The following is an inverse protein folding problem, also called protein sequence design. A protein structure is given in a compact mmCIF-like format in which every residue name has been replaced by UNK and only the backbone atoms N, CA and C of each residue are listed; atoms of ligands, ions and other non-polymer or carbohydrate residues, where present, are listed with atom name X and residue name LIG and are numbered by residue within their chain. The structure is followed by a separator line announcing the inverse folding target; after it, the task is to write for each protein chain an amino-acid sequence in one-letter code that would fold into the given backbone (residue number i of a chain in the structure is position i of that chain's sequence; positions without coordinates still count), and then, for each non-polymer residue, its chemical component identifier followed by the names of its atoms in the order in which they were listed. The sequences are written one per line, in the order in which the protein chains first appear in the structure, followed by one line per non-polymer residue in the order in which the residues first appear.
data_IF_342282169816
#
_entry.id   IF_342282169816
#
_cell.length_a   1.000
_cell.length_b   1.000
_cell.length_c   1.000
_cell.angle_alpha   90.00
_cell.angle_beta   90.00
_cell.angle_gamma   90.00
#
_symmetry.space_group_name_H-M   'P 1'
#
loop_
_entity.id
_entity.type
_entity.pdbx_description
1 polymer ?
#
# COMPACT_ATOMS: atom_id res chain seq x y z
N UNK A 1 -9.81 19.11 -6.18
CA UNK A 1 -10.37 18.06 -4.94
C UNK A 1 -9.47 17.02 -5.00
N UNK A 2 -7.98 16.56 -4.05
CA UNK A 2 -7.46 15.38 -4.15
C UNK A 2 -8.27 14.32 -3.93
N UNK A 3 -8.26 12.96 -4.55
CA UNK A 3 -8.73 11.79 -4.36
C UNK A 3 -7.95 11.17 -3.44
N UNK A 4 -8.71 11.25 -2.18
CA UNK A 4 -8.48 10.84 -0.50
C UNK A 4 -8.89 9.53 -0.11
N UNK A 5 -9.63 9.25 -0.97
CA UNK A 5 -10.46 8.11 -1.08
C UNK A 5 -9.84 6.51 -1.41
N UNK A 6 -8.97 6.77 -2.71
CA UNK A 6 -8.21 6.01 -3.34
C UNK A 6 -6.96 5.77 -2.37
N UNK A 7 -6.05 7.12 -1.70
CA UNK A 7 -5.23 6.34 -0.50
C UNK A 7 -5.64 5.80 0.75
N UNK A 8 -6.97 6.56 0.94
CA UNK A 8 -7.21 5.60 2.07
C UNK A 8 -7.45 3.91 2.27
N UNK A 9 -8.24 3.68 0.70
CA UNK A 9 -7.99 2.36 0.66
C UNK A 9 -6.74 1.76 0.16
N UNK A 10 -6.33 1.81 -0.24
CA UNK A 10 -4.82 1.13 -0.28
C UNK A 10 -3.94 1.16 1.25
N UNK A 11 -4.33 2.35 1.96
CA UNK A 11 -3.63 2.13 2.88
C UNK A 11 -4.32 1.02 4.01
N UNK A 12 -5.50 0.74 3.92
CA UNK A 12 -6.63 -0.49 4.46
C UNK A 12 -6.09 -1.56 3.86
N UNK A 13 -6.18 -1.40 2.52
CA UNK A 13 -6.08 -2.71 2.20
C UNK A 13 -4.35 -3.60 2.45
N UNK A 14 -3.41 -2.80 2.47
CA UNK A 14 -2.13 -2.62 3.23
C UNK A 14 -2.16 -3.69 4.48
N UNK A 15 -3.10 -2.58 5.57
CA UNK A 15 -2.90 -3.06 7.04
C UNK A 15 -3.86 -3.96 6.86
N UNK A 16 -5.04 -4.85 6.42
CA UNK A 16 -5.31 -6.08 5.96
C UNK A 16 -4.77 -7.12 5.73
N UNK A 17 -3.87 -6.46 4.63
CA UNK A 17 -2.77 -7.98 4.46
C UNK A 17 -1.53 -8.03 5.46
N UNK A 18 -1.43 -7.20 6.61
CA UNK A 18 -0.29 -7.33 7.75
C UNK A 18 1.10 -6.91 7.08
N UNK A 19 0.93 -5.51 5.85
CA UNK A 19 1.70 -5.41 5.82
C UNK A 19 2.55 -3.73 6.36
N UNK A 20 3.54 -4.05 7.04
CA UNK A 20 3.94 -2.89 7.46
C UNK A 20 4.26 -1.50 6.43
N UNK A 21 3.93 -0.60 6.79
CA UNK A 21 4.29 1.06 6.11
C UNK A 21 5.56 0.88 5.49
N UNK A 22 6.79 0.60 6.36
CA UNK A 22 8.08 0.04 6.03
C UNK A 22 8.14 -0.74 5.19
N UNK A 23 7.72 -1.79 5.02
CA UNK A 23 7.75 -2.81 4.12
C UNK A 23 7.44 -2.31 2.68
N UNK A 24 5.85 -1.55 2.77
CA UNK A 24 5.15 -0.70 1.37
C UNK A 24 6.28 0.05 0.89
N UNK A 25 6.96 0.82 2.03
CA UNK A 25 7.71 2.02 1.15
C UNK A 25 9.26 1.44 0.65
N UNK A 26 9.92 0.19 0.95
CA UNK A 26 10.93 -0.28 0.27
C UNK A 26 10.59 -0.82 -1.15
N UNK A 27 8.97 -1.72 -1.24
CA UNK A 27 8.48 -1.72 -2.62
C UNK A 27 7.94 -0.92 -3.54
N UNK A 28 8.33 0.43 -3.15
CA UNK A 28 8.10 1.99 -4.04
C UNK A 28 9.16 2.79 -3.87
N UNK A 29 10.35 2.19 -3.52
CA UNK A 29 11.66 2.78 -3.75
C UNK A 29 11.62 4.32 -2.95
N UNK A 30 10.26 4.39 -2.36
CA UNK A 30 10.82 5.87 -1.13
C UNK A 30 10.51 5.85 0.16
N UNK A 31 11.27 6.88 0.53
CA UNK A 31 11.17 6.69 1.84
C UNK A 31 9.88 6.80 2.77
N UNK A 32 9.70 6.46 3.93
CA UNK A 32 8.70 5.94 4.91
C UNK A 32 7.88 7.31 5.02
N UNK A 33 8.69 8.09 4.89
CA UNK A 33 7.84 9.63 4.99
C UNK A 33 7.38 10.08 4.28
N UNK A 34 8.04 9.97 2.58
CA UNK A 34 7.24 10.26 1.35
C UNK A 34 6.53 9.25 1.29
N UNK A 35 6.24 8.15 1.50
CA UNK A 35 5.26 7.17 1.44
C UNK A 35 4.03 7.18 2.83
N UNK A 36 4.23 7.43 3.51
CA UNK A 36 3.41 7.99 4.61
C UNK A 36 2.13 9.53 4.15
N UNK A 37 2.98 10.85 3.65
CA UNK A 37 2.67 11.89 3.05
C UNK A 37 1.67 11.43 1.83
N UNK A 38 2.09 10.65 0.53
CA UNK A 38 1.12 10.06 -0.10
C UNK A 38 0.24 9.39 0.07
N UNK A 39 0.41 8.40 1.28
CA UNK A 39 -0.94 7.73 1.65
C UNK A 39 -2.05 8.67 2.40
N UNK A 40 -1.45 9.71 3.16
CA UNK A 40 -2.60 10.84 3.98
C UNK A 40 -3.29 11.81 2.62
N UNK A 41 -2.56 11.79 1.88
CA UNK A 41 -3.14 12.77 0.31
C UNK A 41 -2.56 14.07 0.47
N UNK A 42 -1.11 14.46 1.39
CA UNK A 42 -0.59 15.35 1.39
C UNK A 42 0.60 15.42 0.05
N UNK A 43 0.53 14.13 -0.71
CA UNK A 43 1.12 14.05 -2.26
C UNK A 43 0.49 13.24 -3.10
N UNK A 44 0.49 13.06 -4.04
CA UNK A 44 -0.11 12.56 -5.22
C UNK A 44 0.76 11.70 -5.07
N UNK A 45 -0.55 10.44 -5.15
CA UNK A 45 0.52 8.88 -5.30
C UNK A 45 0.54 8.66 -6.94
N UNK A 46 1.31 8.27 -7.57
CA UNK A 46 1.79 7.83 -8.54
C UNK A 46 1.18 6.10 -8.74
N UNK A 47 0.25 6.53 -10.45
CA UNK A 47 -0.10 5.35 -10.96
C UNK A 47 0.79 3.47 -10.70
N UNK A 48 2.26 3.66 -10.75
CA UNK A 48 3.10 3.26 -10.41
C UNK A 48 3.37 2.54 -9.26
N UNK A 49 3.18 3.66 -8.26
CA UNK A 49 3.16 3.19 -6.48
C UNK A 49 2.05 2.52 -6.47
N UNK A 50 1.05 3.20 -6.57
CA UNK A 50 -0.46 2.53 -6.46
C UNK A 50 -0.66 1.15 -7.26
N UNK A 51 0.23 0.80 -8.27
CA UNK A 51 0.01 -0.81 -8.50
C UNK A 51 0.84 -1.67 -8.41
N UNK A 52 2.52 -1.08 -7.64
CA UNK A 52 3.51 -1.92 -6.44
C UNK A 52 2.47 -2.35 -5.10
N UNK A 53 1.66 -1.50 -4.63
CA UNK A 53 1.29 -1.61 -3.34
C UNK A 53 0.41 -2.41 -3.75
N UNK A 54 -0.21 -2.23 -4.53
CA UNK A 54 -1.73 -3.17 -4.81
C UNK A 54 -1.35 -4.31 -5.05
N UNK A 55 -0.27 -4.93 -5.68
CA UNK A 55 0.27 -6.16 -5.85
C UNK A 55 1.38 -6.70 -4.67
N UNK A 56 1.62 -5.64 -3.90
CA UNK A 56 2.22 -5.67 -2.44
C UNK A 56 1.11 -6.11 -1.80
N UNK A 57 -0.18 -5.93 -1.48
CA UNK A 57 -1.15 -6.47 -0.75
C UNK A 57 -1.86 -7.75 -0.98
N UNK A 58 -1.59 -7.99 -2.59
CA UNK A 58 -2.24 -9.21 -3.03
C UNK A 58 -1.25 -10.29 -2.60
N UNK A 59 0.04 -9.75 -2.53
CA UNK A 59 0.93 -11.49 -2.59
C UNK A 59 1.31 -11.72 -0.74
N UNK A 60 0.64 -10.05 -0.02
CA UNK A 60 1.30 -10.49 1.32
C UNK A 60 -0.12 -11.53 2.03
N UNK A 61 -1.37 -11.94 1.23
CA UNK A 61 -1.98 -12.73 1.85
C UNK A 61 -0.97 -14.12 1.91
N UNK A 62 -0.80 -14.53 3.45
CA UNK A 62 -0.54 -16.38 2.63
C UNK A 62 -1.44 -16.70 1.99
N UNK A 63 -1.26 -17.37 0.87
CA UNK A 63 -2.44 -18.23 0.52
C UNK A 63 -3.51 -18.89 1.12
N UNK A 64 -4.84 -18.93 1.12
CA UNK A 64 -5.75 -19.67 2.26
C UNK A 64 -4.71 -21.16 2.19
N UNK A 65 -4.41 -21.84 3.29
CA UNK A 65 -3.97 -22.97 3.34
C UNK A 65 -4.89 -23.95 3.08
N UNK A 66 -4.83 -24.37 1.90
CA UNK A 66 -5.58 -25.68 2.12
C UNK A 66 -5.53 -26.30 2.88
N UNK A 67 -6.93 -26.40 3.70
CA UNK A 67 -6.89 -27.26 5.20
C UNK A 67 -7.69 -28.98 4.44
N UNK A 68 -7.03 -29.68 5.22
CA UNK A 68 -6.45 -30.98 4.67
C UNK A 68 -7.52 -31.70 3.53
#
# INVERSE_FOLDING_TARGET
MHDNQGTNRLAARLALAGIKRRRAAGATHVSYSALNRKLRGDRPLSAADAQRLNQLAVRGHPAPKESP
#
